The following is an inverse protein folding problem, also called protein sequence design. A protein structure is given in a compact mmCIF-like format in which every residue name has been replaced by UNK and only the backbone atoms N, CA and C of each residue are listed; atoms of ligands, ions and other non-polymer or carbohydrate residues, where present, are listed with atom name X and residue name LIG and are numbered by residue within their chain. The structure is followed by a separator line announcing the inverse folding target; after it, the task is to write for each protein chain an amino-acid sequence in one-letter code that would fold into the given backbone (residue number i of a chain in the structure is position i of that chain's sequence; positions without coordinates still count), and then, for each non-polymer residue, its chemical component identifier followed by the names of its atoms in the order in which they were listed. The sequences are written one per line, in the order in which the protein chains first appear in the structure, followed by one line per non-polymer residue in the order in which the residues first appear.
data_IF_807767003666
#
_entry.id   IF_807767003666
#
_cell.length_a   1.000
_cell.length_b   1.000
_cell.length_c   1.000
_cell.angle_alpha   90.00
_cell.angle_beta   90.00
_cell.angle_gamma   90.00
#
_symmetry.space_group_name_H-M   'P 1'
#
loop_
_entity.id
_entity.type
_entity.pdbx_description
1 polymer ?
#
# COMPACT_ATOMS: atom_id res chain seq x y z
N UNK A 1 3.69 -6.56 -7.54
CA UNK A 1 4.40 -6.86 -6.31
C UNK A 1 2.88 -6.94 -5.69
N UNK A 2 2.86 -8.04 -4.58
CA UNK A 2 1.67 -8.09 -3.92
C UNK A 2 1.43 -7.58 -2.11
N UNK A 3 0.39 -6.86 -1.77
CA UNK A 3 0.20 -6.59 -0.82
C UNK A 3 -1.02 -7.18 -0.10
N UNK A 4 -0.40 -7.77 1.52
CA UNK A 4 -1.33 -8.16 2.03
C UNK A 4 -1.59 -8.03 3.30
N UNK A 5 -2.97 -7.91 3.86
CA UNK A 5 -2.73 -7.21 4.74
C UNK A 5 -4.42 -8.02 5.72
N UNK A 6 -4.35 -8.48 7.53
CA UNK A 6 -5.07 -9.15 7.90
C UNK A 6 -5.34 -7.85 9.03
N UNK A 7 -7.01 -8.28 9.62
CA UNK A 7 -7.32 -8.08 10.90
C UNK A 7 -7.84 -6.03 10.61
N UNK A 8 -7.82 -6.19 9.16
CA UNK A 8 -8.75 -4.87 8.50
C UNK A 8 -10.34 -4.66 8.95
N UNK A 9 -10.85 -3.17 9.34
CA UNK A 9 -11.98 -3.26 8.76
C UNK A 9 -12.95 -4.14 7.58
N UNK A 10 -13.92 -5.17 7.64
CA UNK A 10 -14.75 -5.87 6.55
C UNK A 10 -15.38 -4.98 5.46
N UNK A 11 -15.31 -5.29 4.54
CA UNK A 11 -16.02 -4.65 3.54
C UNK A 11 -15.55 -3.72 2.71
N UNK A 12 -14.64 -2.58 3.31
CA UNK A 12 -14.31 -1.17 3.24
C UNK A 12 -13.46 -0.88 1.79
N UNK A 13 -14.00 0.16 1.97
CA UNK A 13 -12.93 0.87 0.51
C UNK A 13 -11.46 0.99 0.98
N UNK A 14 -10.41 0.84 1.01
CA UNK A 14 -8.81 1.57 0.52
C UNK A 14 -8.27 1.88 -0.44
N UNK A 15 -7.46 2.81 -0.25
CA UNK A 15 -6.41 3.44 -0.96
C UNK A 15 -4.88 2.13 -0.18
N UNK A 16 -4.28 2.10 -1.55
CA UNK A 16 -3.09 1.65 -1.22
C UNK A 16 -2.27 2.12 -1.87
N UNK A 17 -1.07 2.85 -0.93
CA UNK A 17 -0.25 4.03 -1.32
C UNK A 17 0.82 3.86 -1.13
N UNK A 18 1.99 4.46 -1.54
CA UNK A 18 3.60 4.25 -1.87
C UNK A 18 4.53 5.42 -1.96
N UNK A 19 5.62 5.59 -0.86
CA UNK A 19 6.56 6.45 -0.80
C UNK A 19 7.71 6.34 -0.05
N UNK A 20 8.61 7.19 0.00
CA UNK A 20 9.11 7.82 1.26
C UNK A 20 8.50 7.95 2.23
N UNK A 21 9.48 7.85 3.45
CA UNK A 21 8.85 7.37 5.45
C UNK A 21 8.79 8.80 5.50
N UNK A 22 7.72 9.63 6.35
CA UNK A 22 7.33 10.32 6.69
C UNK A 22 7.16 11.36 5.28
N UNK A 23 6.61 11.30 4.52
CA UNK A 23 6.08 11.76 3.24
C UNK A 23 4.40 11.51 2.95
N UNK A 24 4.34 12.49 1.66
CA UNK A 24 2.33 12.17 1.55
C UNK A 24 2.80 11.18 0.27
N UNK A 25 2.11 9.62 0.23
CA UNK A 25 1.86 8.98 -0.20
C UNK A 25 1.50 9.29 -1.96
N UNK A 26 1.92 8.40 -2.43
CA UNK A 26 0.94 8.44 -4.11
C UNK A 26 0.16 7.44 -4.26
N UNK A 27 -1.16 7.48 -4.64
CA UNK A 27 -2.10 6.35 -4.41
C UNK A 27 -1.41 5.69 -6.17
N UNK A 28 -1.62 3.89 -5.36
CA UNK A 28 -0.70 3.35 -6.80
C UNK A 28 -1.96 2.20 -6.61
N UNK A 29 -2.95 1.80 -6.06
CA UNK A 29 -4.29 0.98 -6.23
C UNK A 29 -5.47 1.62 -5.37
N UNK A 30 -6.84 1.44 -5.95
CA UNK A 30 -7.76 1.06 -5.39
C UNK A 30 -8.11 -0.08 -4.49
N UNK A 31 -8.88 -0.34 -3.64
CA UNK A 31 -9.23 -2.08 -3.24
C UNK A 31 -10.50 -2.25 -2.20
N UNK A 32 -10.87 -3.05 -2.03
CA UNK A 32 -11.85 -3.41 -1.06
C UNK A 32 -11.45 -4.84 -0.15
N UNK A 33 -11.11 -4.54 1.33
CA UNK A 33 -11.32 -5.73 1.60
C UNK A 33 -12.21 -6.50 1.81
N UNK A 34 -12.49 -7.37 2.17
CA UNK A 34 -13.15 -8.74 1.97
C UNK A 34 -13.83 -8.27 3.50
N UNK A 35 -15.02 -9.51 3.40
CA UNK A 35 -15.95 -9.76 4.66
C UNK A 35 -14.36 -10.49 6.10
N UNK A 36 -13.98 -11.26 5.67
CA UNK A 36 -13.16 -11.32 7.02
C UNK A 36 -11.71 -10.56 7.21
N UNK A 37 -11.87 -9.45 6.85
CA UNK A 37 -11.11 -8.20 7.10
C UNK A 37 -10.04 -8.55 6.48
N UNK A 38 -9.48 -8.73 5.38
CA UNK A 38 -8.35 -9.41 4.42
C UNK A 38 -8.15 -8.36 3.60
N UNK A 39 -7.55 -8.04 3.32
CA UNK A 39 -6.32 -7.51 1.81
C UNK A 39 -5.56 -8.14 1.15
N UNK A 40 -5.92 -8.35 0.06
CA UNK A 40 -4.74 -9.57 -1.09
C UNK A 40 -4.98 -8.46 -2.24
N UNK A 41 -3.93 -7.50 -3.07
CA UNK A 41 -3.78 -7.07 -3.92
C UNK A 41 -2.67 -7.11 -4.83
N UNK A 42 -2.71 -6.55 -5.88
CA UNK A 42 -1.60 -6.86 -7.21
C UNK A 42 -1.57 -5.24 -7.17
N UNK A 43 -0.07 -4.75 -6.92
CA UNK A 43 0.09 -3.36 -7.09
C UNK A 43 1.24 -3.46 -8.11
N UNK A 44 1.03 -2.37 -8.94
CA UNK A 44 2.36 -2.32 -9.86
C UNK A 44 3.10 -1.01 -9.11
N UNK A 45 4.92 -1.64 -9.24
CA UNK A 45 5.56 -0.80 -8.59
C UNK A 45 6.00 0.48 -9.59
N UNK A 46 5.82 1.87 -9.46
CA UNK A 46 6.00 2.80 -10.17
C UNK A 46 7.84 3.04 -10.31
N UNK A 47 7.83 3.27 -11.38
CA UNK A 47 9.56 3.46 -11.86
C UNK A 47 9.84 5.02 -11.27
N UNK A 48 9.32 5.65 -11.02
CA UNK A 48 10.34 6.75 -9.93
C UNK A 48 10.20 5.75 -8.07
N UNK A 49 9.66 4.84 -7.93
CA UNK A 49 10.46 4.14 -6.95
C UNK A 49 11.33 3.17 -6.54
N UNK A 50 11.94 2.94 -8.15
CA UNK A 50 13.22 1.91 -8.24
C UNK A 50 14.33 2.92 -7.92
N UNK A 51 14.75 1.79 -7.05
CA UNK A 51 16.39 2.73 -6.61
C UNK A 51 16.29 3.27 -4.88
N UNK A 52 14.53 3.68 -4.28
CA UNK A 52 14.32 3.69 -2.91
C UNK A 52 14.55 3.02 -2.05
N UNK A 53 15.61 3.22 -1.42
CA UNK A 53 16.58 2.47 -0.09
C UNK A 53 15.18 2.24 1.40
N UNK A 54 14.37 3.13 0.92
CA UNK A 54 13.23 3.27 1.94
C UNK A 54 11.54 3.36 1.73
N UNK A 55 11.51 2.72 0.91
CA UNK A 55 9.74 2.49 0.39
C UNK A 55 9.02 2.06 1.42
N UNK A 56 8.01 2.89 1.87
CA UNK A 56 6.73 2.57 2.70
C UNK A 56 5.56 2.57 2.08
N UNK A 57 4.91 0.89 1.91
CA UNK A 57 3.55 1.10 1.76
C UNK A 57 2.38 1.65 2.54
N UNK A 58 1.43 2.07 2.53
CA UNK A 58 0.07 2.63 3.15
C UNK A 58 -0.81 1.99 2.90
N UNK A 59 -1.89 1.37 3.71
CA UNK A 59 -3.10 1.06 3.39
C UNK A 59 -3.79 1.90 3.41
N UNK A 60 -4.71 2.87 3.67
CA UNK A 60 -5.82 3.92 4.45
C UNK A 60 -7.62 3.40 3.21
N UNK A 61 -8.17 2.99 4.62
CA UNK A 61 -9.74 3.65 4.35
C UNK A 61 -10.21 4.70 3.78
N UNK A 62 -11.25 4.77 2.43
CA UNK A 62 -11.47 6.05 1.95
C UNK A 62 -12.11 6.75 2.67
N UNK A 63 -12.78 6.09 3.72
CA UNK A 63 -14.32 7.08 4.21
C UNK A 63 -14.08 7.13 6.01
N UNK A 64 -12.49 6.70 6.30
CA UNK A 64 -12.73 6.52 7.58
C UNK A 64 -11.01 6.97 8.14
N UNK A 65 -10.96 7.39 9.72
CA UNK A 65 -9.70 7.79 10.12
C UNK A 65 -8.55 6.27 10.64
N UNK A 66 -8.36 5.80 9.88
CA UNK A 66 -7.75 5.00 9.77
C UNK A 66 -6.65 4.64 9.13
N UNK A 67 -5.06 4.11 9.06
CA UNK A 67 -4.30 3.77 8.28
C UNK A 67 -3.81 2.52 9.05
N UNK A 68 -2.81 1.83 8.17
CA UNK A 68 -1.72 1.12 8.35
C UNK A 68 -1.01 1.19 7.67
N UNK A 69 0.83 0.99 7.96
CA UNK A 69 1.78 0.86 7.52
C UNK A 69 3.01 0.03 7.55
N UNK A 70 3.92 -0.45 6.38
CA UNK A 70 4.35 -1.43 6.20
C UNK A 70 5.65 -0.91 7.03
N UNK A 71 7.11 -1.84 7.32
CA UNK A 71 8.31 -1.47 8.03
C UNK A 71 8.60 -0.74 6.38
N UNK A 72 9.94 -0.01 6.53
CA UNK A 72 10.54 0.50 5.42
C UNK A 72 11.17 -0.39 4.70
N UNK A 73 11.11 -0.52 3.15
CA UNK A 73 11.82 -1.04 2.86
C UNK A 73 12.44 -1.05 1.25
N UNK A 74 13.31 -1.67 0.89
CA UNK A 74 14.22 -1.20 -0.69
C UNK A 74 13.05 -1.89 -1.57
N UNK A 75 13.51 -0.87 -3.01
CA UNK A 75 12.90 -1.55 -3.78
C UNK A 75 14.53 -1.86 -4.81
N UNK A 76 14.48 -2.40 -5.73
CA UNK A 76 15.59 -3.14 -5.97
C UNK A 76 15.32 -3.86 -7.97
N UNK A 77 14.06 -3.30 -8.47
CA UNK A 77 13.29 -3.72 -9.24
C UNK A 77 13.91 -2.72 -10.34
N UNK A 78 14.76 -3.35 -11.60
CA UNK A 78 14.49 -2.45 -12.98
C UNK A 78 13.10 -1.76 -13.61
N UNK A 79 12.96 -0.20 -13.85
CA UNK A 79 11.87 0.14 -14.64
C UNK A 79 11.34 -0.68 -15.66
N UNK A 80 10.59 -0.78 -15.74
CA UNK A 80 9.81 -1.72 -17.08
C UNK A 80 9.56 -0.99 -17.91
#
# INVERSE_FOLDING_TARGET
MTVSAKGLPADTGVVIGGGAPRTAYEVLQQARTSADGTLQATVRVPDWSTGQERFVLTVAAEEAEWKVRSAPFQITGTKL
#
